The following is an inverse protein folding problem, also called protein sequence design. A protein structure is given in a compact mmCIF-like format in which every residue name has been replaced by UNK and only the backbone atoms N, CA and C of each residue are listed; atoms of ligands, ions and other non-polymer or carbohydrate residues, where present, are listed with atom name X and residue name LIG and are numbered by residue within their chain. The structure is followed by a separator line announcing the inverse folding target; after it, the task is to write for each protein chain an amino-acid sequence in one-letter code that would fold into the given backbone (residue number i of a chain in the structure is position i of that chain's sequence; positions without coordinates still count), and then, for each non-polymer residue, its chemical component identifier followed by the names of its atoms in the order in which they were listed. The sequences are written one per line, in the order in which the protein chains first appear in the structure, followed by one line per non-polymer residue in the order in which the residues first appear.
data_IF_971538035098
#
_entry.id   IF_971538035098
#
_cell.length_a   1.000
_cell.length_b   1.000
_cell.length_c   1.000
_cell.angle_alpha   90.00
_cell.angle_beta   90.00
_cell.angle_gamma   90.00
#
_symmetry.space_group_name_H-M   'P 1'
#
loop_
_entity.id
_entity.type
_entity.pdbx_description
1 polymer ?
#
# COMPACT_ATOMS: atom_id res chain seq x y z
N UNK A 1 6.65 5.81 -9.36
CA UNK A 1 7.24 4.87 -9.04
C UNK A 1 6.17 4.45 -10.21
N UNK A 2 7.15 4.68 -11.64
CA UNK A 2 6.01 3.43 -12.64
C UNK A 2 6.43 2.48 -12.60
N UNK A 3 5.84 1.14 -12.19
CA UNK A 3 6.25 -0.13 -12.00
C UNK A 3 6.15 -0.55 -13.50
N UNK A 4 6.97 -1.37 -13.91
CA UNK A 4 7.22 -1.43 -15.30
C UNK A 4 6.56 -2.65 -15.48
N UNK A 5 6.56 -3.41 -14.86
CA UNK A 5 5.64 -4.64 -14.89
C UNK A 5 4.03 -4.33 -15.46
N UNK A 6 3.47 -3.79 -14.52
CA UNK A 6 2.25 -3.18 -14.74
C UNK A 6 1.73 -2.02 -15.57
N UNK A 7 2.75 -0.81 -15.81
CA UNK A 7 2.19 0.66 -15.68
C UNK A 7 1.91 1.28 -15.01
N UNK A 8 1.38 0.91 -13.62
CA UNK A 8 1.24 1.84 -12.40
C UNK A 8 2.11 2.48 -12.10
N UNK A 9 1.17 3.52 -11.58
CA UNK A 9 2.16 4.86 -11.07
C UNK A 9 1.72 4.24 -9.47
N UNK A 10 2.77 4.53 -8.50
CA UNK A 10 2.78 4.01 -7.35
C UNK A 10 2.95 5.52 -6.10
N UNK A 11 2.44 5.90 -5.29
CA UNK A 11 2.68 6.85 -4.35
C UNK A 11 3.50 6.53 -3.62
N UNK A 12 4.58 7.76 -4.13
CA UNK A 12 5.87 7.61 -2.79
C UNK A 12 6.01 7.45 -1.65
N UNK A 13 4.72 8.09 -0.92
CA UNK A 13 4.86 8.15 0.62
C UNK A 13 3.52 7.32 0.87
N UNK A 14 3.58 6.58 2.57
CA UNK A 14 2.08 6.32 2.73
C UNK A 14 0.86 7.15 3.22
N UNK A 15 -0.49 7.05 3.06
CA UNK A 15 -0.63 8.20 3.48
C UNK A 15 -1.02 8.48 5.27
N UNK A 16 -0.31 9.85 5.27
CA UNK A 16 0.26 10.93 6.59
C UNK A 16 1.46 11.01 6.23
N UNK A 17 2.06 10.60 5.58
CA UNK A 17 3.64 10.66 5.12
C UNK A 17 3.87 11.69 3.92
N UNK A 18 5.04 12.51 3.87
CA UNK A 18 4.97 13.17 2.66
C UNK A 18 6.78 13.94 2.82
N UNK A 19 6.97 14.64 1.58
CA UNK A 19 8.38 15.13 1.45
C UNK A 19 9.45 13.97 0.83
N UNK A 20 10.16 13.66 0.39
CA UNK A 20 11.16 13.36 -0.44
C UNK A 20 11.78 11.98 0.06
N UNK A 21 11.72 12.09 1.22
CA UNK A 21 11.93 10.84 2.48
C UNK A 21 10.46 9.94 2.76
N UNK A 22 9.50 10.47 2.88
CA UNK A 22 8.40 10.41 3.33
C UNK A 22 8.28 10.22 4.79
N UNK A 23 9.00 11.47 5.32
CA UNK A 23 8.89 12.00 6.91
C UNK A 23 7.60 11.91 7.13
N UNK A 24 7.21 11.81 9.04
CA UNK A 24 5.79 11.92 9.41
C UNK A 24 5.23 10.72 9.98
N UNK A 25 4.60 10.93 10.07
CA UNK A 25 3.44 9.04 10.37
C UNK A 25 2.52 9.17 9.63
N UNK A 26 2.63 7.72 9.46
CA UNK A 26 1.64 7.08 8.52
C UNK A 26 0.43 7.27 8.96
N UNK A 27 -1.08 7.30 8.67
CA UNK A 27 -1.99 7.24 9.10
C UNK A 27 -2.65 6.03 8.91
N UNK A 28 -2.89 5.09 9.24
CA UNK A 28 -3.83 3.92 9.25
C UNK A 28 -5.32 4.51 9.57
N UNK A 29 -6.28 3.12 8.48
CA UNK A 29 -7.72 3.82 8.16
C UNK A 29 -8.15 2.01 8.38
N UNK A 30 -9.87 2.05 8.35
CA UNK A 30 -10.10 1.33 8.50
C UNK A 30 -10.20 0.83 6.85
N UNK A 31 -10.96 -0.49 6.21
CA UNK A 31 -10.48 -1.16 4.76
C UNK A 31 -11.27 0.21 4.30
N UNK A 32 -12.86 0.34 4.36
CA UNK A 32 -13.60 1.43 3.41
C UNK A 32 -13.28 2.90 3.69
N UNK A 33 -12.55 3.36 4.61
CA UNK A 33 -12.10 4.77 4.84
C UNK A 33 -10.53 4.52 3.76
N UNK A 34 -9.53 3.66 3.61
CA UNK A 34 -8.78 3.68 2.92
C UNK A 34 -8.99 3.43 1.44
N UNK A 35 -10.36 2.94 1.35
CA UNK A 35 -10.63 3.12 -0.38
C UNK A 35 -11.09 4.35 -0.35
N UNK A 36 -11.54 5.21 0.39
CA UNK A 36 -12.39 6.74 0.11
C UNK A 36 -10.94 7.56 0.49
N UNK A 37 -10.59 7.60 0.91
CA UNK A 37 -8.84 8.05 0.87
C UNK A 37 -7.95 8.22 -0.33
N UNK A 38 -8.05 6.99 -0.79
CA UNK A 38 -7.17 6.44 -2.43
C UNK A 38 -8.52 7.20 -3.36
N UNK A 39 -9.58 6.94 -3.41
CA UNK A 39 -10.42 7.35 -4.58
C UNK A 39 -10.66 9.33 -4.30
N UNK A 40 -9.97 10.01 -3.51
CA UNK A 40 -10.82 11.62 -2.75
C UNK A 40 -9.44 11.78 -3.29
N UNK A 41 -8.28 11.18 -3.32
CA UNK A 41 -6.52 11.64 -3.31
C UNK A 41 -6.55 12.39 -4.82
N UNK A 42 -6.48 13.71 -4.66
CA UNK A 42 -6.12 14.48 -5.75
C UNK A 42 -4.93 14.97 -5.66
N UNK A 43 -4.18 14.00 -6.59
CA UNK A 43 -2.69 13.99 -6.55
C UNK A 43 -1.90 14.02 -8.09
N UNK A 44 -1.51 14.81 -8.70
CA UNK A 44 -0.62 15.18 -9.85
C UNK A 44 -1.84 14.89 -10.98
N UNK A 45 -2.84 15.23 -10.98
CA UNK A 45 -4.05 15.13 -11.84
C UNK A 45 -4.36 13.58 -12.13
N UNK A 46 -3.77 12.40 -11.50
CA UNK A 46 -4.13 11.64 -11.37
C UNK A 46 -5.41 10.50 -10.69
N UNK A 47 -6.39 9.73 -11.50
CA UNK A 47 -7.02 9.05 -11.07
C UNK A 47 -6.55 8.19 -9.89
N UNK A 48 -6.53 7.59 -8.26
CA UNK A 48 -6.10 6.90 -7.11
C UNK A 48 -7.31 5.85 -7.11
N UNK A 49 -6.73 4.48 -6.58
CA UNK A 49 -7.53 3.91 -5.67
C UNK A 49 -6.50 2.99 -5.30
N UNK A 50 -7.20 2.56 -4.27
CA UNK A 50 -6.41 1.47 -3.26
C UNK A 50 -5.85 -0.11 -4.37
N UNK A 51 -4.83 -0.10 -4.46
CA UNK A 51 -4.19 -1.28 -5.02
C UNK A 51 -5.35 -2.82 -4.90
N UNK A 52 -5.12 -3.97 -5.39
CA UNK A 52 -5.23 -4.85 -5.07
C UNK A 52 -3.74 -6.08 -4.75
N UNK A 53 -4.35 -7.11 -3.65
CA UNK A 53 -3.05 -7.51 -3.47
C UNK A 53 -2.10 -8.24 -4.57
N UNK A 54 -2.42 -8.15 -5.53
CA UNK A 54 -1.31 -8.90 -6.60
C UNK A 54 -0.49 -7.54 -7.03
N UNK A 55 -1.36 -6.42 -7.16
CA UNK A 55 -0.48 -5.46 -7.49
C UNK A 55 0.77 -5.05 -6.33
N UNK A 56 0.40 -5.24 -5.08
CA UNK A 56 1.07 -5.25 -4.00
C UNK A 56 2.54 -6.33 -4.15
N UNK A 57 1.75 -7.49 -4.36
CA UNK A 57 2.80 -8.61 -4.76
C UNK A 57 4.20 -7.95 -5.96
N UNK A 58 4.09 -7.27 -7.10
CA UNK A 58 4.88 -6.48 -7.76
C UNK A 58 6.15 -5.87 -6.99
N UNK A 59 5.45 -5.04 -6.47
CA UNK A 59 6.53 -4.20 -5.16
C UNK A 59 7.42 -5.17 -4.21
N UNK A 60 6.98 -6.14 -4.06
CA UNK A 60 7.48 -6.64 -2.85
C UNK A 60 8.87 -7.34 -3.52
N UNK A 61 9.77 -7.08 -2.93
CA UNK A 61 11.18 -7.59 -3.05
C UNK A 61 11.57 -8.90 -2.56
N UNK A 62 11.49 -10.00 -3.37
CA UNK A 62 11.43 -11.26 -2.17
C UNK A 62 12.75 -11.85 -2.66
N UNK A 63 13.98 -10.58 -3.23
CA UNK A 63 15.46 -10.57 -3.11
C UNK A 63 15.60 -10.21 -1.75
N UNK A 64 15.51 -9.21 -0.67
CA UNK A 64 15.32 -8.85 0.09
C UNK A 64 15.28 -9.89 0.80
N UNK A 65 16.91 -10.18 1.97
CA UNK A 65 16.67 -10.68 3.17
C UNK A 65 16.47 -10.16 4.64
N UNK A 66 16.48 -8.65 4.32
CA UNK A 66 16.40 -7.58 5.54
C UNK A 66 14.66 -7.21 5.18
N UNK A 67 13.89 -6.63 5.88
CA UNK A 67 12.78 -6.33 6.09
C UNK A 67 13.46 -4.49 6.14
N UNK A 68 12.56 -3.53 5.70
CA UNK A 68 11.29 -3.87 4.56
C UNK A 68 11.48 -4.77 3.25
N UNK A 69 10.61 -5.42 3.04
CA UNK A 69 11.00 -6.46 1.35
C UNK A 69 10.05 -5.60 0.50
N UNK A 70 10.64 -4.41 0.01
CA UNK A 70 10.51 -3.49 -0.85
C UNK A 70 11.65 -2.40 -1.45
N UNK A 71 11.49 -1.70 -2.10
CA UNK A 71 12.52 -0.84 -2.65
C UNK A 71 12.70 0.44 -1.67
N UNK A 72 13.20 0.72 -1.03
CA UNK A 72 13.31 1.98 -0.24
C UNK A 72 14.04 3.18 -0.62
N UNK A 73 14.42 2.67 -1.59
CA UNK A 73 15.48 4.37 -2.40
C UNK A 73 14.02 4.77 -3.13
N UNK A 74 13.24 4.04 -3.38
CA UNK A 74 12.06 4.14 -3.91
C UNK A 74 10.70 4.75 -2.98
N UNK A 75 10.36 4.01 -2.23
CA UNK A 75 9.52 4.04 -0.92
C UNK A 75 10.07 4.27 0.51
N UNK A 76 10.94 5.24 0.76
CA UNK A 76 11.46 5.15 1.76
C UNK A 76 11.01 5.94 3.05
N UNK A 77 10.99 5.34 4.12
CA UNK A 77 10.34 5.31 5.92
C UNK A 77 9.10 4.40 5.69
N UNK A 78 9.04 3.05 4.76
CA UNK A 78 7.96 2.13 4.50
C UNK A 78 8.50 1.74 6.01
N UNK A 79 7.59 1.40 6.86
CA UNK A 79 8.01 0.77 8.74
C UNK A 79 8.08 -0.63 8.35
N UNK A 80 8.89 -1.18 8.63
CA UNK A 80 9.16 -2.57 9.04
C UNK A 80 7.80 -3.57 9.01
N UNK A 81 7.12 -3.41 10.12
CA UNK A 81 6.46 -3.68 10.61
C UNK A 81 4.88 -3.59 10.15
N UNK A 82 4.09 -3.20 9.20
CA UNK A 82 3.51 -2.10 8.38
C UNK A 82 2.23 -2.66 8.00
N UNK A 83 1.30 -3.54 8.37
CA UNK A 83 -0.02 -4.19 7.08
C UNK A 83 -0.24 -2.72 5.97
N UNK A 84 -0.64 -3.69 4.99
CA UNK A 84 -1.27 -2.49 4.10
C UNK A 84 -2.68 -3.46 3.72
N UNK A 85 -3.82 -2.20 3.73
CA UNK A 85 -4.90 -2.63 3.00
C UNK A 85 -4.96 -2.80 1.41
N UNK A 86 -4.69 -3.61 0.85
CA UNK A 86 -5.44 -4.09 -0.18
C UNK A 86 -6.95 -3.86 -0.41
N UNK A 87 -7.33 -3.27 -1.82
CA UNK A 87 -8.85 -3.74 -2.07
C UNK A 87 -9.27 -5.10 -2.45
N UNK A 88 -8.78 -5.77 -2.59
CA UNK A 88 -8.83 -6.89 -2.20
C UNK A 88 -9.91 -7.89 -1.21
N UNK A 89 -11.13 -7.86 -1.54
CA UNK A 89 -11.97 -8.61 -0.25
C UNK A 89 -11.54 -10.16 -0.21
N UNK A 90 -10.99 -11.13 0.90
CA UNK A 90 -11.16 -12.34 1.27
C UNK A 90 -12.76 -13.05 1.01
N UNK A 91 -12.40 -14.16 1.10
CA UNK A 91 -13.72 -15.02 0.76
C UNK A 91 -15.01 -14.66 2.26
N UNK A 92 -14.02 -14.47 3.43
CA UNK A 92 -15.17 -13.93 4.68
C UNK A 92 -15.15 -12.26 4.12
N UNK A 93 -16.34 -11.92 3.96
CA UNK A 93 -16.57 -10.50 2.84
C UNK A 93 -16.41 -9.26 4.44
N UNK A 94 -16.39 -9.80 5.11
CA UNK A 94 -15.80 -8.77 6.62
C UNK A 94 -14.43 -9.01 6.63
N UNK A 95 -13.73 -9.60 5.92
CA UNK A 95 -12.15 -9.05 5.56
C UNK A 95 -11.94 -8.72 4.69
N UNK A 96 -10.56 -8.36 4.62
CA UNK A 96 -10.01 -7.97 3.14
C UNK A 96 -9.04 -8.57 3.17
N UNK A 97 -7.63 -8.58 1.96
CA UNK A 97 -6.53 -9.01 2.24
C UNK A 97 -5.45 -8.08 2.39
N UNK A 98 -4.66 -7.99 2.98
CA UNK A 98 -3.05 -6.93 3.86
C UNK A 98 -2.40 -7.82 2.96
N UNK A 99 -1.59 -7.13 2.63
CA UNK A 99 0.37 -7.22 2.56
C UNK A 99 1.29 -6.60 3.70
N UNK A 100 2.20 -7.49 3.88
CA UNK A 100 3.10 -6.70 5.61
C UNK A 100 4.03 -6.86 4.45
N UNK A 101 5.05 -5.64 4.54
CA UNK A 101 6.77 -5.81 4.16
C UNK A 101 7.04 -5.93 4.95
N UNK A 102 7.18 -6.14 6.15
CA UNK A 102 8.23 -7.01 6.74
C UNK A 102 8.60 -8.47 5.91
N UNK A 103 8.01 -9.28 5.82
CA UNK A 103 8.20 -10.63 5.16
C UNK A 103 7.63 -10.85 4.12
N UNK A 104 6.67 -10.11 3.19
CA UNK A 104 6.38 -9.81 1.92
C UNK A 104 4.76 -10.70 2.19
N UNK A 105 4.17 -11.36 3.05
CA UNK A 105 3.27 -12.09 3.38
C UNK A 105 1.95 -11.37 3.10
N UNK A 106 1.05 -12.13 2.95
CA UNK A 106 -0.40 -11.91 2.36
C UNK A 106 -1.61 -12.43 3.21
N UNK A 107 -2.42 -12.11 4.16
CA UNK A 107 -3.39 -12.32 5.15
C UNK A 107 -5.04 -12.14 4.95
N UNK A 108 -5.76 -12.87 5.24
CA UNK A 108 -7.14 -11.99 5.28
C UNK A 108 -7.11 -11.09 6.59
N UNK A 109 -7.78 -10.23 6.94
CA UNK A 109 -8.07 -9.39 8.17
C UNK A 109 -9.47 -8.35 8.31
N UNK A 110 -9.38 -8.61 9.57
CA UNK A 110 -10.87 -7.48 9.59
C UNK A 110 -10.91 -6.23 8.86
N UNK A 111 -12.22 -5.86 8.60
CA UNK A 111 -12.21 -4.83 7.81
C UNK A 111 -12.30 -3.57 8.49
N UNK A 112 -12.80 -3.56 10.04
CA UNK A 112 -12.80 -3.15 11.01
C UNK A 112 -11.57 -2.66 11.67
N UNK A 113 -10.57 -3.10 10.74
CA UNK A 113 -8.98 -2.69 11.85
C UNK A 113 -8.59 -1.78 11.10
N UNK A 114 -7.69 -0.98 11.39
CA UNK A 114 -6.59 0.40 11.00
C UNK A 114 -5.24 -0.31 10.30
N UNK A 115 -5.20 -0.11 9.27
CA UNK A 115 -4.15 -0.58 8.81
C UNK A 115 -3.58 0.60 7.68
N UNK A 116 -2.30 0.67 6.86
CA UNK A 116 -1.88 1.74 6.90
C UNK A 116 -2.32 1.82 4.81
N UNK A 117 -1.82 2.73 4.44
CA UNK A 117 -2.78 2.76 3.03
C UNK A 117 -1.70 3.37 1.91
N UNK A 118 -1.50 2.87 0.83
CA UNK A 118 -0.74 3.31 -0.15
C UNK A 118 -1.36 3.50 -1.37
N UNK A 119 -1.90 4.24 -1.80
CA UNK A 119 -2.57 4.60 -3.52
C UNK A 119 -2.09 4.15 -4.78
N UNK A 120 -2.53 3.66 -5.74
CA UNK A 120 -2.21 3.26 -7.07
C UNK A 120 -3.02 3.97 -7.65
N UNK A 121 -2.24 4.67 -8.95
CA UNK A 121 -2.56 4.97 -10.00
C UNK A 121 -2.62 4.26 -11.31
N UNK A 122 -3.67 3.74 -11.99
CA UNK A 122 -3.75 3.05 -13.36
C UNK A 122 -3.05 3.93 -14.32
N UNK A 123 -2.63 3.51 -15.52
CA UNK A 123 -1.94 4.09 -17.30
C UNK A 123 -3.18 5.02 -17.56
#
# INVERSE_FOLDING_TARGET
MKDNATGLVWQKCSIGQSGLDCSGVGIKKTWTDAISTCTGLSLAGKFWRLPNVNEFKTIVDTNKSTSPVIDVSYFPNTASSDDYWSSTTSTVTANAWLVNFDDGSSIPFSKSSNLYVRCVSGP
#
